data_IF_951374716875
#
_entry.id   IF_951374716875
#
_cell.length_a   1.000
_cell.length_b   1.000
_cell.length_c   1.000
_cell.angle_alpha   90.00
_cell.angle_beta   90.00
_cell.angle_gamma   90.00
#
_symmetry.space_group_name_H-M   'P 1'
#
loop_
_entity.id
_entity.type
_entity.pdbx_description
1 polymer ?
#
# COMPACT_ATOMS: atom_id res chain seq x y z
N UNK A 1 -2.30 1.23 2.90
CA UNK A 1 -2.27 -0.21 2.19
C UNK A 1 -3.37 0.14 0.69
N UNK A 2 -4.26 1.03 0.69
CA UNK A 2 -5.08 1.30 -0.71
C UNK A 2 -4.55 2.72 -1.43
N UNK A 3 -4.14 3.75 -0.39
CA UNK A 3 -2.97 4.57 -1.29
C UNK A 3 -2.09 4.32 -2.12
N UNK A 4 -0.99 3.18 -1.63
CA UNK A 4 -0.14 2.87 -2.37
C UNK A 4 -0.51 2.31 -3.82
N UNK A 5 -1.48 1.49 -3.72
CA UNK A 5 -2.17 0.82 -4.91
C UNK A 5 -2.42 2.08 -5.90
N UNK A 6 -2.88 2.87 -5.51
CA UNK A 6 -3.59 4.05 -5.93
C UNK A 6 -2.65 5.05 -6.89
N UNK A 7 -1.45 4.85 -5.72
CA UNK A 7 -0.38 5.91 -6.55
C UNK A 7 0.31 4.76 -7.75
N UNK A 8 0.43 3.49 -7.08
CA UNK A 8 1.21 2.67 -8.39
C UNK A 8 0.48 2.65 -9.42
N UNK A 9 -1.20 2.40 -9.60
CA UNK A 9 -1.83 2.70 -10.79
C UNK A 9 -1.62 3.92 -11.54
N UNK A 10 -1.68 5.03 -10.70
CA UNK A 10 -1.47 6.71 -11.28
C UNK A 10 0.03 6.54 -12.02
N UNK A 11 1.13 6.10 -11.65
CA UNK A 11 2.39 6.23 -11.70
C UNK A 11 2.20 5.32 -13.25
N UNK A 12 2.07 3.57 -13.16
CA UNK A 12 2.38 2.87 -13.89
C UNK A 12 1.51 3.53 -15.46
N UNK A 13 -0.01 4.40 -14.94
CA UNK A 13 -0.71 5.23 -16.08
C UNK A 13 0.53 6.25 -16.80
N UNK A 14 0.98 7.07 -16.06
CA UNK A 14 2.04 7.78 -16.08
C UNK A 14 3.08 7.64 -17.10
N UNK A 15 3.58 6.30 -16.50
CA UNK A 15 4.09 5.79 -17.87
C UNK A 15 3.91 5.20 -18.77
N UNK A 16 3.44 4.36 -19.05
CA UNK A 16 2.45 3.80 -20.29
C UNK A 16 2.03 5.12 -21.17
N UNK A 17 1.08 6.05 -20.38
CA UNK A 17 0.53 7.41 -21.23
C UNK A 17 1.57 8.60 -21.46
N UNK A 18 3.01 8.69 -21.40
CA UNK A 18 3.66 9.84 -20.63
C UNK A 18 3.62 10.60 -21.55
N UNK A 19 3.41 10.77 -22.47
CA UNK A 19 2.63 11.80 -23.40
C UNK A 19 1.60 12.93 -23.43
N UNK A 20 0.71 11.94 -23.03
CA UNK A 20 -0.64 12.21 -22.91
C UNK A 20 -1.27 12.70 -21.49
N UNK A 21 -0.42 12.16 -20.45
CA UNK A 21 -0.51 12.17 -19.18
C UNK A 21 -0.89 13.59 -18.35
N UNK A 22 -0.46 14.87 -19.31
CA UNK A 22 -0.56 15.77 -18.41
C UNK A 22 -2.15 16.47 -19.28
N UNK A 23 -2.55 15.94 -20.35
CA UNK A 23 -3.32 16.24 -21.19
C UNK A 23 -4.98 15.49 -20.38
N UNK A 24 -4.32 14.25 -19.09
CA UNK A 24 -5.46 13.69 -18.75
C UNK A 24 -5.91 14.28 -17.89
N UNK A 25 -7.77 14.57 -17.43
CA UNK A 25 -8.28 15.64 -17.42
C UNK A 25 -8.26 15.56 -15.65
N UNK A 26 -7.86 16.42 -14.90
CA UNK A 26 -7.66 16.88 -13.47
C UNK A 26 -8.67 15.85 -12.58
N UNK A 27 -10.14 15.55 -13.00
CA UNK A 27 -10.81 14.92 -12.66
C UNK A 27 -10.64 13.45 -12.24
N UNK A 28 -9.84 13.00 -12.99
CA UNK A 28 -9.60 11.29 -12.81
C UNK A 28 -8.27 11.31 -11.53
N UNK A 29 -7.87 12.27 -10.99
CA UNK A 29 -7.31 12.33 -9.81
C UNK A 29 -7.96 12.67 -8.56
N UNK A 30 -9.25 13.33 -9.37
CA UNK A 30 -10.22 13.49 -7.54
C UNK A 30 -11.40 12.14 -7.48
N UNK A 31 -11.25 11.02 -8.88
CA UNK A 31 -11.96 9.66 -8.67
C UNK A 31 -10.69 9.36 -8.22
N UNK A 32 -9.89 9.40 -7.73
CA UNK A 32 -8.58 8.68 -7.45
C UNK A 32 -8.44 8.67 -5.79
N UNK A 33 -8.65 10.13 -5.59
CA UNK A 33 -8.76 10.34 -4.36
C UNK A 33 -9.92 10.63 -3.41
N UNK A 34 -11.20 10.57 -4.31
CA UNK A 34 -12.58 9.42 -3.61
C UNK A 34 -12.31 8.16 -3.68
N UNK A 35 -12.10 7.33 -4.55
CA UNK A 35 -11.99 5.75 -4.06
C UNK A 35 -10.73 5.45 -3.04
N UNK A 36 -9.31 6.51 -2.79
CA UNK A 36 -8.87 6.14 -1.73
C UNK A 36 -9.14 6.47 -0.01
N UNK A 37 -10.69 7.63 -0.08
CA UNK A 37 -11.38 7.67 1.07
C UNK A 37 -12.45 6.65 1.09
N UNK A 38 -13.05 6.27 0.33
CA UNK A 38 -14.58 5.71 0.19
C UNK A 38 -14.41 4.06 0.66
N UNK A 39 -12.98 3.54 0.12
CA UNK A 39 -12.73 2.21 0.01
C UNK A 39 -12.34 1.47 1.52
N UNK A 40 -11.51 2.29 2.46
CA UNK A 40 -11.41 2.18 3.70
C UNK A 40 -12.91 2.43 4.36
N UNK A 41 -13.17 3.40 4.04
CA UNK A 41 -14.81 3.44 5.05
C UNK A 41 -15.55 2.21 4.69
N UNK A 42 -15.80 1.65 3.81
CA UNK A 42 -16.31 0.48 3.04
C UNK A 42 -16.19 -0.57 3.31
N UNK A 43 -14.51 -1.24 3.29
CA UNK A 43 -14.05 -2.13 4.45
C UNK A 43 -14.31 -1.80 5.92
N UNK A 44 -13.66 -1.01 6.15
CA UNK A 44 -14.02 -0.90 7.87
C UNK A 44 -15.46 -0.73 8.46
N UNK A 45 -16.89 -0.33 7.74
CA UNK A 45 -17.67 -0.40 7.85
C UNK A 45 -18.75 -1.66 7.67
N UNK A 46 -18.33 -2.73 7.28
CA UNK A 46 -18.65 -3.83 6.16
C UNK A 46 -18.31 -5.11 7.64
N UNK A 47 -16.98 -4.76 8.43
CA UNK A 47 -16.26 -5.44 9.05
C UNK A 47 -17.11 -4.85 10.88
N UNK A 48 -17.97 -3.87 10.88
CA UNK A 48 -18.05 -3.28 11.90
C UNK A 48 -19.30 -3.60 11.47
N UNK A 49 -20.07 -3.64 10.47
CA UNK A 49 -22.03 -4.42 11.05
C UNK A 49 -22.10 -5.52 11.06
N UNK A 50 -20.97 -6.52 10.60
CA UNK A 50 -20.83 -7.90 10.96
C UNK A 50 -20.22 -8.50 12.36
N UNK A 51 -19.67 -6.92 13.36
CA UNK A 51 -19.31 -7.02 14.79
C UNK A 51 -20.03 -7.78 15.52
N UNK A 52 -19.83 -8.61 16.38
CA UNK A 52 -20.23 -8.71 17.32
C UNK A 52 -20.91 -8.56 18.75
N UNK A 53 -21.71 -7.46 18.63
CA UNK A 53 -21.12 -6.41 20.40
C UNK A 53 -21.60 -7.23 21.66
N UNK A 54 -22.21 -8.62 21.46
CA UNK A 54 -22.23 -9.21 22.54
C UNK A 54 -21.20 -9.76 23.19
N UNK A 55 -19.87 -9.85 22.61
CA UNK A 55 -18.51 -10.68 23.15
C UNK A 55 -18.11 -9.04 23.67
N UNK A 56 -17.45 -9.62 24.76
CA UNK A 56 -17.03 -8.55 25.86
C UNK A 56 -15.58 -8.70 25.78
N UNK A 57 -14.43 -7.84 25.14
CA UNK A 57 -13.36 -7.91 24.89
C UNK A 57 -12.40 -6.53 25.60
N UNK A 58 -11.38 -6.46 26.15
CA UNK A 58 -10.85 -5.63 26.70
C UNK A 58 -9.98 -5.05 25.93
N UNK A 59 -10.12 -5.22 24.10
CA UNK A 59 -8.88 -4.73 22.94
C UNK A 59 -9.46 -4.05 22.24
N UNK A 60 -8.85 -3.16 21.96
CA UNK A 60 -9.38 -2.42 20.29
C UNK A 60 -8.88 -3.16 19.42
N UNK A 61 -9.67 -3.80 19.00
CA UNK A 61 -9.70 -4.36 17.98
C UNK A 61 -11.66 -4.71 16.77
N UNK A 62 -11.88 -4.54 15.39
CA UNK A 62 -13.05 -4.44 14.72
C UNK A 62 -13.27 -6.30 14.41
N UNK A 63 -12.30 -7.19 15.28
CA UNK A 63 -12.57 -8.42 14.98
C UNK A 63 -13.07 -9.59 16.09
N UNK A 64 -14.17 -9.87 16.01
CA UNK A 64 -14.97 -10.89 17.10
C UNK A 64 -14.60 -12.07 16.39
N UNK A 65 -15.40 -12.99 16.91
CA UNK A 65 -15.13 -14.74 16.78
C UNK A 65 -16.34 -15.15 15.49
N UNK A 66 -17.73 -14.40 15.02
CA UNK A 66 -18.41 -13.89 13.94
C UNK A 66 -18.13 -13.30 12.03
N UNK A 67 -16.94 -12.54 12.94
CA UNK A 67 -16.36 -12.10 11.37
C UNK A 67 -15.00 -12.06 10.96
N UNK A 68 -14.71 -13.00 12.10
CA UNK A 68 -13.15 -13.18 11.84
C UNK A 68 -12.60 -13.73 10.42
N UNK A 69 -13.55 -14.51 9.75
CA UNK A 69 -12.87 -15.20 8.33
C UNK A 69 -13.12 -13.98 7.07
N UNK A 70 -14.38 -13.18 7.61
CA UNK A 70 -14.35 -11.82 6.74
C UNK A 70 -13.65 -10.64 7.10
N UNK A 71 -13.24 -10.82 7.97
CA UNK A 71 -11.94 -9.53 8.53
C UNK A 71 -10.72 -10.66 8.02
N UNK A 72 -10.13 -11.65 7.86
CA UNK A 72 -9.11 -11.99 7.17
C UNK A 72 -9.14 -12.34 5.75
N UNK A 73 -10.09 -12.46 5.19
CA UNK A 73 -10.40 -12.22 3.25
C UNK A 73 -9.98 -10.70 3.22
N UNK A 74 -10.31 -9.68 3.72
CA UNK A 74 -10.30 -8.43 3.22
C UNK A 74 -8.97 -8.17 3.68
N UNK A 75 -8.07 -8.85 4.66
CA UNK A 75 -6.99 -8.70 4.98
C UNK A 75 -5.72 -9.44 4.15
N UNK A 76 -6.24 -10.31 3.33
CA UNK A 76 -5.76 -10.83 2.09
C UNK A 76 -5.64 -10.68 1.11
N UNK A 77 -6.84 -10.06 0.83
CA UNK A 77 -6.85 -9.05 -0.86
C UNK A 77 -6.30 -7.89 -0.33
N UNK A 78 -6.26 -7.16 0.39
CA UNK A 78 -5.30 -5.94 0.59
C UNK A 78 -3.86 -6.42 0.64
N UNK A 79 -3.76 -7.32 1.37
CA UNK A 79 -2.39 -7.46 1.37
C UNK A 79 -1.39 -7.92 -0.26
N UNK A 80 -2.33 -8.90 -1.27
CA UNK A 80 -2.65 -8.94 -2.52
C UNK A 80 -2.26 -7.96 -3.08
N UNK A 81 -3.10 -6.75 -2.79
CA UNK A 81 -2.88 -5.89 -3.59
C UNK A 81 -1.88 -4.75 -3.64
N UNK A 82 -0.94 -5.10 -2.30
CA UNK A 82 -0.17 -4.13 -1.92
C UNK A 82 1.50 -5.29 -3.01
N UNK A 83 1.39 -6.32 -2.70
CA UNK A 83 2.02 -7.06 -3.41
C UNK A 83 2.46 -6.57 -4.99
N UNK A 84 0.85 -6.48 -5.75
CA UNK A 84 0.89 -6.25 -7.39
C UNK A 84 1.03 -4.70 -7.43
N UNK A 85 1.40 -4.05 -6.09
CA UNK A 85 1.39 -2.84 -6.00
C UNK A 85 3.11 -2.60 -6.33
N UNK A 86 3.88 -3.17 -5.03
CA UNK A 86 4.94 -2.93 -5.57
C UNK A 86 5.59 -3.88 -6.93
N UNK A 87 5.39 -4.68 -7.48
CA UNK A 87 5.23 -5.08 -8.89
C UNK A 87 4.97 -4.18 -10.12
N UNK A 88 4.44 -3.38 -10.10
CA UNK A 88 4.04 -2.08 -10.63
C UNK A 88 4.82 -1.10 -10.80
N UNK A 89 5.77 -0.94 -8.90
CA UNK A 89 6.31 -0.19 -8.96
C UNK A 89 8.21 -0.45 -9.53
N UNK A 90 8.41 -1.37 -9.55
CA UNK A 90 9.51 -2.13 -10.35
C UNK A 90 9.32 -1.93 -11.68
N UNK A 91 8.15 -2.47 -12.11
CA UNK A 91 7.93 -2.32 -13.62
C UNK A 91 8.04 -0.83 -13.92
N UNK A 92 7.55 -0.15 -13.34
CA UNK A 92 7.19 1.09 -13.93
C UNK A 92 8.88 2.07 -14.11
N UNK A 93 9.79 1.41 -12.47
CA UNK A 93 11.14 1.64 -12.31
C UNK A 93 11.85 1.82 -13.67
N UNK A 94 11.69 -0.05 -14.19
CA UNK A 94 12.51 -0.34 -15.04
C UNK A 94 12.32 0.37 -16.29
N UNK A 95 11.05 0.27 -16.58
CA UNK A 95 10.14 0.90 -18.06
C UNK A 95 10.96 2.45 -18.03
N UNK A 96 10.57 3.32 -17.17
CA UNK A 96 10.76 4.72 -17.17
C UNK A 96 12.85 5.14 -17.04
N UNK A 97 13.65 3.38 -16.61
CA UNK A 97 15.23 4.01 -16.57
C UNK A 97 15.45 3.56 -17.56
N UNK A 98 15.07 2.33 -18.35
CA UNK A 98 14.77 2.36 -20.32
C UNK A 98 15.12 3.43 -21.37
N UNK A 99 14.28 4.21 -20.38
CA UNK A 99 13.45 5.36 -21.58
C UNK A 99 14.31 6.73 -21.05
N UNK A 100 14.97 6.45 -19.83
CA UNK A 100 15.81 7.85 -19.39
C UNK A 100 16.90 7.94 -20.21
N UNK A 101 17.34 6.26 -20.36
CA UNK A 101 19.12 6.30 -21.18
C UNK A 101 18.24 6.23 -22.63
N UNK A 102 17.50 6.20 -23.17
CA UNK A 102 17.23 6.60 -24.37
C UNK A 102 16.43 7.82 -24.76
N UNK A 103 16.57 9.03 -23.84
CA UNK A 103 16.08 10.44 -24.18
C UNK A 103 16.36 11.00 -24.92
N UNK A 104 17.22 10.61 -25.49
CA UNK A 104 18.46 11.54 -26.58
C UNK A 104 17.28 11.72 -27.93
N UNK A 105 16.60 10.88 -28.42
CA UNK A 105 15.37 11.01 -29.26
C UNK A 105 13.87 11.29 -28.80
N UNK A 106 13.90 11.85 -28.30
CA UNK A 106 12.69 12.18 -27.22
C UNK A 106 12.34 13.65 -27.27
N UNK A 107 10.72 14.08 -27.92
CA UNK A 107 10.73 15.12 -27.49
C UNK A 107 10.92 16.32 -26.13
N UNK A 108 11.14 17.62 -26.27
CA UNK A 108 11.51 18.02 -24.82
C UNK A 108 10.79 17.66 -23.75
N UNK A 109 9.33 17.28 -23.81
CA UNK A 109 7.77 17.65 -23.05
C UNK A 109 8.00 15.72 -22.65
N UNK A 110 8.20 14.92 -23.42
CA UNK A 110 7.85 13.47 -23.13
C UNK A 110 9.40 12.98 -22.23
N UNK A 111 10.49 14.04 -22.82
CA UNK A 111 11.81 14.03 -21.96
C UNK A 111 11.67 14.91 -20.27
N UNK A 112 10.79 15.34 -20.30
CA UNK A 112 10.78 16.14 -18.50
C UNK A 112 10.00 14.93 -18.09
N UNK A 113 8.91 14.46 -18.62
CA UNK A 113 7.61 13.62 -18.03
C UNK A 113 7.98 12.51 -17.93
N UNK A 114 9.28 11.78 -18.17
CA UNK A 114 9.72 10.52 -18.52
C UNK A 114 10.61 10.91 -17.25
N UNK A 115 11.46 11.58 -17.23
CA UNK A 115 12.71 11.98 -15.96
C UNK A 115 11.88 12.52 -14.78
N UNK A 116 10.53 13.24 -14.81
CA UNK A 116 10.26 13.21 -13.15
C UNK A 116 9.62 12.34 -12.81
N UNK A 117 8.53 11.11 -13.88
CA UNK A 117 8.45 9.94 -12.99
C UNK A 117 9.01 9.11 -12.57
N UNK A 118 10.01 9.00 -13.42
CA UNK A 118 11.49 8.30 -12.72
C UNK A 118 11.79 8.70 -11.29
N UNK A 119 12.21 9.91 -11.28
CA UNK A 119 12.45 10.70 -10.02
C UNK A 119 11.71 10.28 -9.20
N UNK A 120 10.10 10.28 -8.82
CA UNK A 120 9.09 10.16 -8.10
C UNK A 120 8.79 8.61 -7.83
N UNK A 121 8.81 7.31 -8.86
CA UNK A 121 8.86 6.39 -9.01
C UNK A 121 10.21 5.81 -8.07
N UNK A 122 11.30 5.91 -8.16
CA UNK A 122 12.65 5.72 -7.27
C UNK A 122 11.99 6.12 -5.83
N UNK A 123 12.36 7.76 -5.80
CA UNK A 123 11.76 8.00 -4.35
C UNK A 123 10.79 7.32 -3.72
N UNK A 124 9.43 6.86 -4.14
CA UNK A 124 8.82 6.74 -3.80
C UNK A 124 8.85 5.11 -3.50
N UNK A 125 9.78 4.20 -3.59
CA UNK A 125 9.87 3.05 -4.07
C UNK A 125 10.74 2.30 -2.61
N UNK A 126 11.13 2.71 -2.15
CA UNK A 126 12.25 2.89 -0.54
C UNK A 126 10.84 3.05 0.85
N UNK A 127 10.01 3.89 0.17
CA UNK A 127 8.35 4.25 1.31
C UNK A 127 7.49 3.16 1.29
N UNK A 128 7.52 2.58 -0.15
CA UNK A 128 6.60 1.44 -0.24
C UNK A 128 7.03 -0.14 0.47
N UNK A 129 8.57 -0.11 -0.23
CA UNK A 129 8.99 -1.32 0.32
C UNK A 129 9.41 -1.13 2.13
N UNK A 130 8.92 -0.38 2.65
CA UNK A 130 9.16 0.23 4.49
C UNK A 130 7.70 -0.21 4.66
N UNK A 131 6.57 0.38 3.90
CA UNK A 131 5.40 -0.40 4.22
C UNK A 131 4.79 -1.51 4.44
N UNK A 132 5.02 -2.41 3.08
CA UNK A 132 5.09 -3.29 2.98
C UNK A 132 6.20 -4.24 4.01
N UNK A 133 7.56 -4.28 4.62
CA UNK A 133 7.85 -5.30 5.03
C UNK A 133 7.41 -4.65 6.36
N UNK A 134 6.86 -4.33 6.96
CA UNK A 134 6.07 -3.34 8.36
C UNK A 134 4.61 -4.37 8.37
N UNK A 135 4.16 -4.46 7.25
CA UNK A 135 2.64 -5.00 6.94
C UNK A 135 3.22 -6.74 7.19
N UNK A 136 4.00 -7.23 5.69
CA UNK A 136 4.52 -8.70 5.79
C UNK A 136 4.81 -9.04 6.92
N UNK A 137 5.74 -8.11 8.03
CA UNK A 137 6.33 -8.71 9.56
C UNK A 137 5.11 -8.92 10.23
N UNK A 138 3.56 -8.47 10.13
CA UNK A 138 2.74 -8.73 10.96
C UNK A 138 2.01 -9.98 10.24
N UNK A 139 1.85 -10.20 8.57
CA UNK A 139 0.94 -11.07 8.44
C UNK A 139 2.05 -12.37 8.79
N UNK A 140 3.40 -12.36 8.90
CA UNK A 140 4.37 -13.46 9.00
C UNK A 140 4.42 -14.10 10.01
N UNK A 141 4.32 -13.08 11.23
CA UNK A 141 4.21 -13.38 12.64
C UNK A 141 2.72 -13.98 12.65
N UNK A 142 1.13 -13.62 12.43
CA UNK A 142 0.44 -14.38 12.54
C UNK A 142 0.77 -15.93 11.44
N UNK A 143 0.68 -15.57 10.54
CA UNK A 143 0.72 -17.60 10.33
C UNK A 143 1.79 -18.25 10.22
N UNK A 144 2.76 -17.66 11.07
CA UNK A 144 3.53 -18.60 11.95
C UNK A 144 3.31 -19.06 13.17
N UNK A 145 2.68 -18.37 13.71
CA UNK A 145 2.08 -18.67 14.89
C UNK A 145 0.54 -19.64 15.00
N UNK A 146 -0.05 -19.47 13.57
CA UNK A 146 -1.34 -20.54 13.29
C UNK A 146 -0.80 -22.06 12.99
N UNK A 147 0.49 -22.06 12.21
CA UNK A 147 1.49 -22.95 11.99
C UNK A 147 2.18 -23.49 12.88
N UNK A 148 1.91 -23.20 13.83
CA UNK A 148 2.81 -24.06 14.98
C UNK A 148 1.71 -24.15 16.12
N UNK A 149 0.15 -24.12 16.02
CA UNK A 149 -0.69 -23.88 17.25
C UNK A 149 -1.93 -24.47 16.37
N UNK A 150 -2.09 -25.48 15.41
CA UNK A 150 -3.58 -25.59 15.18
C UNK A 150 -4.87 -25.74 15.88
N UNK A 151 -4.56 -25.37 16.48
CA UNK A 151 -5.95 -25.54 17.81
C UNK A 151 -6.36 -23.89 17.64
N UNK A 152 -5.88 -23.40 17.07
CA UNK A 152 -6.23 -21.81 16.90
C UNK A 152 -7.44 -21.37 17.22
N UNK A 153 -7.57 -20.72 19.22
CA UNK A 153 -8.90 -20.18 19.01
C UNK A 153 -9.29 -18.68 18.56
N UNK A 154 -10.06 -18.12 17.22
CA UNK A 154 -10.33 -17.17 17.24
C UNK A 154 -9.98 -16.03 17.90
N UNK A 155 -10.43 -16.23 18.73
CA UNK A 155 -10.61 -15.58 20.41
C UNK A 155 -9.19 -14.87 20.57
N UNK A 156 -8.02 -15.31 20.33
CA UNK A 156 -6.97 -14.87 21.27
C UNK A 156 -6.40 -14.17 19.97
N UNK A 157 -7.15 -14.07 18.46
CA UNK A 157 -6.63 -13.25 17.43
C UNK A 157 -6.44 -11.48 17.99
N UNK A 158 -7.16 -10.76 18.91
CA UNK A 158 -7.07 -9.77 18.95
C UNK A 158 -6.03 -9.14 19.80
N UNK A 159 -5.23 -10.27 20.65
CA UNK A 159 -3.98 -10.16 21.30
C UNK A 159 -3.49 -10.42 20.38
N UNK A 160 -3.07 -10.95 19.34
CA UNK A 160 -1.90 -11.43 18.64
C UNK A 160 -1.86 -10.45 17.47
N UNK A 161 -3.17 -9.70 17.36
CA UNK A 161 -2.78 -8.61 16.33
C UNK A 161 -2.47 -7.52 16.53
N UNK A 162 -2.52 -6.61 18.12
CA UNK A 162 -2.02 -5.75 19.00
C UNK A 162 -0.49 -5.53 19.17
N UNK A 163 -0.19 -7.39 19.68
CA UNK A 163 0.99 -7.71 20.13
C UNK A 163 1.84 -7.04 18.86
N UNK A 164 1.28 -8.08 17.42
CA UNK A 164 2.60 -7.68 16.47
C UNK A 164 2.09 -6.58 15.56
N UNK A 165 1.51 -5.49 16.10
CA UNK A 165 1.10 -4.02 15.42
C UNK A 165 2.40 -3.85 15.44
N UNK A 166 2.99 -3.42 13.88
CA UNK A 166 4.35 -2.80 13.52
C UNK A 166 3.83 -1.51 13.45
N UNK A 167 2.66 -0.61 13.33
CA UNK A 167 2.31 0.30 12.44
C UNK A 167 2.92 1.60 13.04
N UNK A 168 3.58 1.68 14.44
CA UNK A 168 3.78 2.83 14.98
C UNK A 168 5.18 3.46 14.81
N UNK A 169 5.82 2.30 13.75
CA UNK A 169 7.08 2.36 13.07
C UNK A 169 7.04 3.11 11.73
N UNK A 170 5.79 3.23 11.11
CA UNK A 170 5.44 4.05 10.38
C UNK A 170 5.66 5.55 11.19
N UNK A 171 5.32 5.93 12.05
CA UNK A 171 5.60 7.29 12.51
C UNK A 171 7.10 7.94 12.62
N UNK A 172 7.74 6.90 12.57
CA UNK A 172 9.44 6.75 13.23
C UNK A 172 9.72 6.81 11.85
N UNK A 173 9.71 5.76 10.95
CA UNK A 173 10.62 5.43 9.61
C UNK A 173 10.13 6.45 8.54
N UNK A 174 9.00 7.01 8.12
CA UNK A 174 8.40 7.37 6.78
C UNK A 174 9.22 8.66 6.83
N UNK A 175 8.76 9.30 7.85
CA UNK A 175 10.11 10.71 7.91
C UNK A 175 11.28 10.57 7.83
N UNK A 176 11.68 9.73 8.41
CA UNK A 176 13.26 9.47 8.19
C UNK A 176 14.15 9.50 7.09
N UNK A 177 13.20 8.05 6.10
CA UNK A 177 13.61 7.70 4.69
C UNK A 177 12.85 9.41 3.90
N UNK A 178 11.95 9.91 4.03
CA UNK A 178 11.88 11.34 3.44
C UNK A 178 13.23 12.29 4.20
N UNK A 179 13.38 12.12 4.79
CA UNK A 179 14.55 13.45 5.09
C UNK A 179 15.92 13.03 4.42
N UNK A 180 16.01 11.32 4.34
CA UNK A 180 16.98 10.64 3.69
C UNK A 180 17.19 11.43 2.19
N UNK A 181 16.15 11.06 1.94
CA UNK A 181 15.87 11.39 -0.05
C UNK A 181 15.44 12.59 0.05
N UNK A 182 15.41 13.39 0.70
CA UNK A 182 15.67 15.21 0.46
C UNK A 182 17.34 15.29 0.53
N UNK A 183 18.05 15.03 1.36
CA UNK A 183 19.53 15.38 1.51
C UNK A 183 20.45 14.64 0.67
N UNK A 184 19.77 12.97 0.06
CA UNK A 184 20.51 12.55 -1.03
C UNK A 184 20.19 12.46 -1.97
N UNK A 185 18.79 13.20 -2.65
CA UNK A 185 18.69 13.49 -4.31
C UNK A 185 18.59 15.09 -4.85
N UNK A 186 18.64 15.70 -4.05
CA UNK A 186 19.21 17.29 -4.10
C UNK A 186 20.46 17.49 -3.61
#
# INVERSE_FOLDING_TARGET
MISLVVIAIERSLATIFYRHYEQCPKWLGAWFGIAQIVTPFACCGIVTISYDTSERFSFCSLVSKSNFDLAMQISYILLMSEVLAIVLFHIALFVNWRRVRSRALMDPVGRYQVTENFRTVAALTPLIWCHFLIMIGSAVYFFSYISFNPTFDPRIYPILEESSNQIYWHGIILPLIMFLIYRFVN
#
